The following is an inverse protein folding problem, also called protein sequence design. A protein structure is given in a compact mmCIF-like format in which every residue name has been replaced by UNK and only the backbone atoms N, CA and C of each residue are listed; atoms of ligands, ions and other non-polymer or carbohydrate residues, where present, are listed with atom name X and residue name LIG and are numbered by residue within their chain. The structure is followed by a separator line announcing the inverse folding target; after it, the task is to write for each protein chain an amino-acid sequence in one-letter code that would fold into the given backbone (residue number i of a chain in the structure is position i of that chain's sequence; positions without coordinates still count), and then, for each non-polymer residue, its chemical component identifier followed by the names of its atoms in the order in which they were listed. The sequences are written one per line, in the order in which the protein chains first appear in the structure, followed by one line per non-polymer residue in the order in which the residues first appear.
data_IF_489914503173
#
_entry.id   IF_489914503173
#
_cell.length_a   1.000
_cell.length_b   1.000
_cell.length_c   1.000
_cell.angle_alpha   90.00
_cell.angle_beta   90.00
_cell.angle_gamma   90.00
#
_symmetry.space_group_name_H-M   'P 1'
#
loop_
_entity.id
_entity.type
_entity.pdbx_description
1 polymer ?
#
# COMPACT_ATOMS: atom_id res chain seq x y z
N UNK A 1 -27.03 70.74 2.74
CA UNK A 1 -27.14 70.16 3.62
C UNK A 1 -27.81 68.42 2.88
N UNK A 2 -26.68 67.46 2.31
CA UNK A 2 -26.37 66.17 2.93
C UNK A 2 -27.26 65.31 2.97
N UNK A 3 -27.64 64.54 2.06
CA UNK A 3 -26.63 62.78 1.78
C UNK A 3 -28.36 62.12 2.10
N UNK A 4 -28.40 60.83 2.18
CA UNK A 4 -27.98 60.05 0.76
C UNK A 4 -29.28 58.82 0.97
N UNK A 5 -28.48 57.93 0.07
CA UNK A 5 -29.37 56.63 -0.33
C UNK A 5 -29.05 55.88 1.43
N UNK A 6 -30.31 54.56 1.08
CA UNK A 6 -30.17 53.09 1.17
C UNK A 6 -30.50 52.22 0.62
N UNK A 7 -29.59 51.54 -0.08
CA UNK A 7 -29.58 50.33 -1.14
C UNK A 7 -29.60 48.99 -0.07
N UNK A 8 -30.58 48.78 -0.21
CA UNK A 8 -30.75 46.79 0.53
C UNK A 8 -29.50 46.30 -0.12
N UNK A 9 -28.36 45.62 0.67
CA UNK A 9 -27.52 44.79 0.51
C UNK A 9 -27.60 43.65 0.68
N UNK A 10 -28.05 42.85 -0.18
CA UNK A 10 -27.79 40.95 0.41
C UNK A 10 -26.53 40.86 0.34
N UNK A 11 -26.28 40.36 1.56
CA UNK A 11 -24.98 40.11 2.15
C UNK A 11 -25.19 38.29 1.62
N UNK A 12 -24.53 37.69 0.44
CA UNK A 12 -24.68 36.41 0.79
C UNK A 12 -23.17 36.04 1.10
N UNK A 13 -23.29 35.09 2.18
CA UNK A 13 -21.67 34.60 2.34
C UNK A 13 -21.72 33.24 1.82
N UNK A 14 -20.31 33.46 1.37
CA UNK A 14 -19.41 32.27 0.66
C UNK A 14 -19.05 31.84 1.35
N UNK A 15 -18.97 30.41 2.10
CA UNK A 15 -18.22 29.99 2.41
C UNK A 15 -17.66 28.87 1.49
N UNK A 16 -16.17 29.21 1.19
CA UNK A 16 -15.68 28.22 0.34
C UNK A 16 -15.12 27.21 1.18
N UNK A 17 -14.96 25.83 1.55
CA UNK A 17 -15.07 24.81 1.68
C UNK A 17 -14.10 24.79 1.58
N UNK A 18 -12.40 24.74 1.83
CA UNK A 18 -11.24 24.14 1.37
C UNK A 18 -11.34 22.61 1.93
N UNK A 19 -11.54 22.30 0.68
CA UNK A 19 -11.08 20.41 0.87
C UNK A 19 -9.97 19.97 0.80
N UNK A 20 -9.50 19.70 1.91
CA UNK A 20 -8.62 19.00 2.08
C UNK A 20 -8.27 17.48 1.13
N UNK A 21 -7.40 17.36 0.03
CA UNK A 21 -7.23 15.85 0.14
C UNK A 21 -7.35 14.73 0.83
N UNK A 22 -8.16 14.16 0.67
CA UNK A 22 -8.61 13.22 1.52
C UNK A 22 -7.28 12.26 1.49
N UNK A 23 -6.81 11.94 2.29
CA UNK A 23 -5.50 11.03 2.11
C UNK A 23 -6.16 9.81 2.37
N UNK A 24 -6.00 9.23 0.85
CA UNK A 24 -6.28 7.47 1.27
C UNK A 24 -4.86 6.79 2.18
N UNK A 25 -5.52 5.35 2.59
CA UNK A 25 -4.76 4.63 3.25
C UNK A 25 -4.70 3.33 3.44
N UNK A 26 -4.31 2.35 2.99
CA UNK A 26 -4.50 0.76 2.55
C UNK A 26 -2.89 0.11 2.66
N UNK A 27 -3.13 -1.50 2.95
CA UNK A 27 -2.38 -2.15 3.37
C UNK A 27 -2.97 -3.78 2.14
N UNK A 28 -2.57 -4.75 1.97
CA UNK A 28 -2.51 -6.03 2.03
C UNK A 28 -2.64 -6.43 3.22
N UNK A 29 -4.16 -7.25 3.46
CA UNK A 29 -4.02 -7.79 4.91
C UNK A 29 -3.65 -9.04 4.87
N UNK A 30 -4.44 -9.66 3.12
CA UNK A 30 -4.12 -11.15 3.05
C UNK A 30 -3.82 -11.25 1.72
N UNK A 31 -2.65 -12.16 1.04
CA UNK A 31 -1.87 -12.66 2.21
C UNK A 31 -1.13 -11.72 3.02
N UNK A 32 -0.93 -11.59 4.06
CA UNK A 32 -0.09 -10.51 4.88
C UNK A 32 1.02 -10.10 4.58
N UNK A 33 1.17 -8.58 4.15
CA UNK A 33 2.05 -7.66 3.54
C UNK A 33 2.94 -7.38 4.99
N UNK A 34 4.20 -6.63 4.38
CA UNK A 34 5.16 -6.24 5.12
C UNK A 34 4.49 -5.69 6.07
N UNK A 35 3.58 -4.25 5.88
CA UNK A 35 3.06 -3.79 6.25
C UNK A 35 2.04 -4.01 7.41
N UNK A 36 1.48 -5.47 7.02
CA UNK A 36 0.58 -6.19 8.02
C UNK A 36 0.84 -6.88 9.00
N UNK A 37 2.28 -7.31 8.56
CA UNK A 37 2.80 -8.18 9.73
C UNK A 37 3.94 -7.16 10.81
N UNK A 38 4.60 -6.32 9.96
CA UNK A 38 5.15 -5.64 11.13
C UNK A 38 4.66 -3.64 11.11
N UNK A 39 4.08 -3.72 11.08
CA UNK A 39 2.77 -2.45 10.82
C UNK A 39 1.74 -2.19 12.06
N UNK A 40 0.70 -3.20 11.09
CA UNK A 40 -0.50 -3.19 11.69
C UNK A 40 -0.56 -4.33 13.02
N UNK A 41 0.10 -5.38 12.72
CA UNK A 41 -0.20 -6.15 13.57
C UNK A 41 1.36 -6.01 14.81
N UNK A 42 2.68 -5.83 14.40
CA UNK A 42 3.95 -5.39 15.19
C UNK A 42 4.05 -4.50 15.29
N UNK A 43 4.60 -3.56 16.41
CA UNK A 43 4.63 -2.26 16.10
C UNK A 43 5.67 -1.84 17.41
N UNK A 44 6.22 -1.11 17.51
CA UNK A 44 7.31 -0.33 18.39
C UNK A 44 6.79 -1.05 19.84
N UNK A 45 5.88 -0.33 20.07
CA UNK A 45 5.44 -0.34 21.47
C UNK A 45 5.71 -1.97 22.07
N UNK A 46 5.33 -2.92 21.16
CA UNK A 46 5.47 -4.51 21.28
C UNK A 46 6.90 -4.79 22.06
N UNK A 47 8.09 -4.34 21.77
CA UNK A 47 9.30 -4.09 22.19
C UNK A 47 9.56 -3.88 23.93
N UNK A 48 8.73 -2.91 24.00
CA UNK A 48 8.97 -2.12 25.50
C UNK A 48 8.68 -3.22 26.49
N UNK A 49 9.52 -3.19 27.62
CA UNK A 49 9.14 -4.36 29.00
C UNK A 49 8.29 -4.91 29.58
N UNK A 50 7.76 -5.95 29.29
CA UNK A 50 6.56 -6.76 29.87
C UNK A 50 5.69 -6.89 28.48
N UNK A 51 5.70 -6.41 27.40
CA UNK A 51 4.97 -6.67 26.23
C UNK A 51 5.32 -7.60 25.90
N UNK A 52 4.16 -8.45 24.42
CA UNK A 52 4.78 -9.60 23.62
C UNK A 52 4.79 -8.74 22.55
N UNK A 53 6.00 -9.44 21.64
CA UNK A 53 6.10 -9.23 20.44
C UNK A 53 5.51 -10.29 19.93
N UNK A 54 4.82 -9.77 18.46
CA UNK A 54 4.03 -10.81 17.51
C UNK A 54 4.69 -11.48 17.04
N UNK A 55 5.65 -11.24 15.89
CA UNK A 55 6.52 -11.48 15.06
C UNK A 55 7.66 -10.58 15.41
N UNK A 56 8.67 -11.71 16.23
CA UNK A 56 9.99 -11.43 16.26
C UNK A 56 10.77 -10.84 14.82
N UNK A 57 10.45 -11.21 13.56
CA UNK A 57 11.06 -10.71 12.21
C UNK A 57 11.03 -9.35 12.29
N UNK A 58 9.85 -9.03 12.97
CA UNK A 58 10.02 -7.48 12.75
C UNK A 58 10.44 -6.45 13.73
N UNK A 59 11.30 -7.17 14.32
CA UNK A 59 12.24 -6.21 15.66
C UNK A 59 13.41 -5.27 15.26
N UNK A 60 14.53 -5.77 13.87
CA UNK A 60 15.29 -4.91 13.66
C UNK A 60 14.29 -3.48 12.88
N UNK A 61 13.38 -3.90 12.32
CA UNK A 61 12.58 -2.32 11.98
C UNK A 61 11.77 -1.40 13.18
N UNK A 62 11.54 -1.90 14.27
CA UNK A 62 10.89 -1.18 14.95
C UNK A 62 12.25 -0.17 16.22
N UNK A 63 13.47 -0.36 16.27
CA UNK A 63 14.17 0.47 16.64
C UNK A 63 14.93 1.00 15.56
N UNK A 64 15.12 3.25 15.62
CA UNK A 64 16.24 3.33 14.45
C UNK A 64 17.71 2.70 14.93
N UNK A 65 18.71 3.39 14.80
CA UNK A 65 20.07 3.52 14.43
C UNK A 65 20.75 3.94 16.09
N UNK A 66 19.98 4.75 16.31
CA UNK A 66 20.33 5.42 17.53
C UNK A 66 19.40 4.90 19.11
N UNK A 67 19.01 3.63 18.86
CA UNK A 67 18.34 3.18 19.59
C UNK A 67 16.85 3.32 20.20
N UNK A 68 16.74 4.28 19.64
CA UNK A 68 15.26 5.22 19.61
C UNK A 68 13.77 4.00 19.50
N UNK A 69 12.79 4.06 19.63
CA UNK A 69 11.62 3.87 18.80
C UNK A 69 11.74 3.76 17.59
N UNK A 70 11.49 3.68 16.52
CA UNK A 70 10.66 3.72 15.09
C UNK A 70 9.46 3.89 15.08
N UNK A 71 9.09 5.11 15.29
CA UNK A 71 7.85 5.77 15.34
C UNK A 71 7.10 5.64 13.59
N UNK A 72 7.67 5.66 12.95
CA UNK A 72 7.07 5.42 11.23
C UNK A 72 7.20 4.01 11.24
N UNK A 73 6.83 3.53 11.67
CA UNK A 73 6.23 2.05 11.46
C UNK A 73 4.74 2.20 12.01
N UNK A 74 4.22 3.07 12.75
CA UNK A 74 2.73 3.42 12.91
C UNK A 74 2.27 3.80 11.43
N UNK A 75 2.94 4.49 10.46
CA UNK A 75 2.56 4.74 9.12
C UNK A 75 1.99 3.41 8.07
N UNK A 76 1.99 2.43 8.58
CA UNK A 76 1.70 1.30 7.76
C UNK A 76 0.46 1.92 6.70
N UNK A 77 -0.24 2.33 6.88
CA UNK A 77 -1.18 2.60 5.76
C UNK A 77 -0.92 3.66 5.29
N UNK A 78 0.41 4.20 5.16
CA UNK A 78 0.77 5.51 4.19
C UNK A 78 1.78 5.35 3.63
N UNK A 79 1.92 3.99 3.01
CA UNK A 79 2.82 3.56 1.65
C UNK A 79 2.31 4.63 0.09
N UNK A 80 2.65 5.84 -0.08
CA UNK A 80 1.73 5.83 -1.55
C UNK A 80 2.98 7.25 -1.84
N UNK A 81 1.79 7.42 -3.39
CA UNK A 81 3.10 8.13 -4.26
C UNK A 81 1.62 8.96 -5.04
N UNK A 82 1.79 10.24 -5.73
CA UNK A 82 1.14 10.44 -6.96
C UNK A 82 1.79 10.14 -8.02
N UNK A 83 2.15 9.12 -8.64
CA UNK A 83 2.47 8.56 -10.08
C UNK A 83 1.69 7.55 -10.72
N UNK A 84 2.31 7.32 -12.17
CA UNK A 84 1.33 6.33 -12.59
C UNK A 84 1.63 4.78 -12.14
N UNK A 85 2.99 5.00 -11.50
CA UNK A 85 3.71 3.67 -10.81
C UNK A 85 4.08 2.72 -11.80
N UNK A 86 4.68 1.54 -11.24
CA UNK A 86 5.77 0.60 -12.07
C UNK A 86 5.37 0.24 -13.58
N UNK A 87 4.09 -0.03 -13.87
CA UNK A 87 3.75 -0.32 -15.06
C UNK A 87 3.72 0.94 -16.23
N UNK A 88 4.12 2.23 -15.98
CA UNK A 88 3.94 3.44 -16.53
C UNK A 88 5.45 3.86 -16.39
N UNK A 89 6.34 4.01 -15.35
CA UNK A 89 6.86 4.53 -15.03
C UNK A 89 8.47 4.46 -15.55
N UNK A 90 9.20 5.23 -16.60
CA UNK A 90 10.33 5.25 -17.16
C UNK A 90 11.55 5.43 -16.30
N UNK A 91 11.12 5.93 -15.28
CA UNK A 91 12.20 5.98 -14.29
C UNK A 91 11.95 6.05 -12.92
N UNK A 92 12.23 4.70 -12.70
CA UNK A 92 11.40 3.89 -11.32
C UNK A 92 12.72 4.53 -9.99
N UNK A 93 12.06 4.82 -8.79
CA UNK A 93 12.34 4.95 -7.72
C UNK A 93 13.51 4.43 -7.29
N UNK A 94 14.08 4.79 -6.04
CA UNK A 94 15.08 3.91 -5.61
C UNK A 94 14.68 2.53 -4.95
N UNK A 95 13.95 2.75 -3.95
CA UNK A 95 13.45 1.84 -3.20
C UNK A 95 11.67 1.28 -3.68
N UNK A 96 11.90 -0.14 -4.09
CA UNK A 96 10.65 -1.11 -4.77
C UNK A 96 9.64 -0.84 -3.72
N UNK A 97 9.47 -1.55 -2.42
CA UNK A 97 8.22 -1.63 -1.74
C UNK A 97 7.72 -0.37 -0.73
N UNK A 98 8.73 0.40 -0.70
CA UNK A 98 8.11 1.98 -0.34
C UNK A 98 8.07 2.65 -1.53
N UNK A 99 8.53 2.02 -2.72
CA UNK A 99 8.49 3.29 -3.52
C UNK A 99 8.71 4.56 -3.74
N UNK A 100 9.64 4.63 -3.04
CA UNK A 100 10.14 6.58 -2.43
C UNK A 100 8.76 7.26 -2.16
N UNK A 101 8.14 6.32 -1.01
CA UNK A 101 6.79 6.97 -0.60
C UNK A 101 6.82 8.68 -0.49
N UNK A 102 5.94 9.51 -0.99
CA UNK A 102 5.77 10.91 -0.10
C UNK A 102 5.84 10.88 1.51
N UNK A 103 5.32 10.30 2.03
CA UNK A 103 4.93 10.23 3.48
C UNK A 103 6.33 9.77 4.10
N UNK A 104 7.11 9.38 3.29
CA UNK A 104 8.43 9.27 4.01
C UNK A 104 9.48 10.00 3.41
N UNK A 105 8.92 11.16 2.69
CA UNK A 105 9.85 12.01 2.01
C UNK A 105 10.63 11.54 0.93
N UNK A 106 10.30 10.57 0.27
CA UNK A 106 11.31 9.99 -1.03
C UNK A 106 12.08 9.14 -0.49
N UNK A 107 12.64 9.09 1.12
CA UNK A 107 13.50 7.79 1.78
C UNK A 107 12.64 6.52 1.87
N UNK A 108 13.67 5.80 2.09
CA UNK A 108 13.73 4.29 2.37
C UNK A 108 12.54 4.42 3.50
N UNK A 109 11.16 3.57 3.07
CA UNK A 109 10.47 3.32 4.55
C UNK A 109 11.05 2.15 5.44
N UNK A 110 10.48 1.75 6.50
CA UNK A 110 10.25 0.47 6.85
C UNK A 110 10.26 -0.86 6.27
N UNK A 111 9.82 -0.91 5.70
CA UNK A 111 8.93 -1.82 4.32
C UNK A 111 10.39 -2.17 3.54
N UNK A 112 11.48 -1.14 3.33
CA UNK A 112 12.39 -1.52 2.90
C UNK A 112 13.65 -2.44 2.89
N UNK A 113 13.80 -2.92 4.37
CA UNK A 113 14.89 -2.82 4.91
C UNK A 113 14.80 -4.63 4.58
N UNK A 114 15.90 -4.83 4.23
CA UNK A 114 16.56 -6.01 4.11
C UNK A 114 16.86 -7.10 5.08
N UNK A 115 15.74 -7.50 5.82
CA UNK A 115 15.83 -7.90 7.11
C UNK A 115 14.70 -9.60 6.57
N UNK A 116 14.98 -10.60 7.03
CA UNK A 116 14.20 -12.08 7.02
C UNK A 116 12.94 -11.57 7.95
N UNK A 117 12.20 -11.16 6.65
CA UNK A 117 10.47 -10.73 6.65
C UNK A 117 9.25 -11.84 7.32
N UNK A 118 8.75 -12.01 7.88
CA UNK A 118 7.66 -12.94 8.12
C UNK A 118 6.99 -13.38 6.44
N UNK A 119 6.78 -14.82 6.36
CA UNK A 119 6.41 -15.58 5.05
C UNK A 119 5.33 -15.80 5.14
N UNK A 120 4.70 -15.59 4.17
CA UNK A 120 3.48 -16.36 3.82
C UNK A 120 3.51 -18.13 3.25
N UNK A 121 2.51 -18.78 3.48
CA UNK A 121 2.77 -20.13 2.71
C UNK A 121 1.85 -19.98 1.74
N UNK A 122 2.23 -20.04 0.40
CA UNK A 122 1.15 -20.00 -0.24
C UNK A 122 1.45 -20.96 -1.29
N UNK A 123 0.37 -21.81 -2.71
CA UNK A 123 0.63 -22.74 -3.47
C UNK A 123 0.98 -21.72 -4.73
N UNK A 124 1.12 -22.09 -5.98
CA UNK A 124 0.93 -21.76 -7.08
C UNK A 124 -0.61 -21.89 -7.81
N UNK A 125 -0.86 -20.83 -8.55
CA UNK A 125 -2.64 -21.07 -9.11
C UNK A 125 -3.33 -20.23 -8.42
N UNK A 126 -4.69 -20.00 -8.12
CA UNK A 126 -5.45 -19.33 -7.28
C UNK A 126 -5.44 -19.25 -6.13
N UNK A 127 -5.24 -17.69 -5.56
CA UNK A 127 -5.18 -17.62 -4.46
C UNK A 127 -5.68 -15.37 -4.39
N UNK A 128 -6.13 -16.02 -2.84
CA UNK A 128 -7.34 -14.29 -2.71
C UNK A 128 -6.27 -13.41 -2.35
N UNK A 129 -5.99 -12.19 -2.69
CA UNK A 129 -5.69 -10.74 -2.69
C UNK A 129 -6.77 -10.27 -1.38
N UNK A 130 -6.39 -9.45 -0.44
CA UNK A 130 -7.13 -8.59 0.04
C UNK A 130 -6.50 -7.15 0.65
N UNK A 131 -6.84 -6.29 0.24
CA UNK A 131 -6.76 -4.99 0.56
C UNK A 131 -7.34 -4.45 1.41
N UNK A 132 -7.15 -3.93 2.53
CA UNK A 132 -8.01 -3.48 3.65
C UNK A 132 -7.26 -1.82 3.71
N UNK A 133 -8.79 -0.71 3.26
CA UNK A 133 -8.66 0.25 2.92
C UNK A 133 -9.27 1.33 4.14
N UNK A 134 -9.53 0.45 5.08
CA UNK A 134 -10.11 1.21 6.32
C UNK A 134 -9.83 2.84 7.00
N UNK A 135 -8.77 2.60 6.55
CA UNK A 135 -7.75 4.01 6.92
C UNK A 135 -8.40 5.43 5.84
N UNK A 136 -9.22 4.77 4.60
CA UNK A 136 -9.01 5.61 4.17
C UNK A 136 -9.94 5.25 2.27
N UNK A 137 -10.95 4.90 2.39
CA UNK A 137 -11.74 4.14 1.73
C UNK A 137 -11.81 4.51 0.36
N UNK A 138 -11.35 4.47 -0.32
CA UNK A 138 -11.12 5.53 -1.96
C UNK A 138 -12.01 4.17 -2.61
N UNK A 139 -13.22 3.81 -2.90
CA UNK A 139 -14.12 3.31 -3.52
C UNK A 139 -14.70 3.59 -4.50
N UNK A 140 -14.91 4.92 -5.03
CA UNK A 140 -15.21 5.36 -5.63
C UNK A 140 -14.28 6.11 -7.02
N UNK A 141 -12.87 6.00 -6.64
CA UNK A 141 -11.97 6.69 -7.94
C UNK A 141 -10.72 5.60 -7.40
N UNK A 142 -10.90 4.16 -7.20
CA UNK A 142 -10.34 3.14 -7.41
C UNK A 142 -10.20 3.08 -9.03
N UNK A 143 -9.38 2.94 -9.68
CA UNK A 143 -8.74 2.51 -11.26
C UNK A 143 -8.27 0.92 -11.18
N UNK A 144 -7.33 0.74 -10.72
CA UNK A 144 -6.78 -0.59 -10.72
C UNK A 144 -5.82 -1.06 -9.56
N UNK A 145 -6.00 -2.49 -9.33
CA UNK A 145 -4.84 -3.18 -8.80
C UNK A 145 -4.00 -4.06 -9.93
N UNK A 146 -2.63 -4.09 -9.68
CA UNK A 146 -1.72 -4.90 -10.39
C UNK A 146 -0.16 -5.62 -9.36
N UNK A 147 -0.33 -6.76 -9.57
CA UNK A 147 0.66 -7.76 -9.15
C UNK A 147 1.69 -8.21 -9.56
N UNK A 148 3.17 -7.91 -9.31
CA UNK A 148 4.23 -8.42 -9.89
C UNK A 148 4.92 -9.43 -8.87
N UNK A 149 5.13 -10.39 -9.39
CA UNK A 149 6.09 -11.24 -8.52
C UNK A 149 7.81 -11.25 -9.11
N UNK A 150 8.30 -11.58 -8.02
CA UNK A 150 10.33 -11.52 -8.45
C UNK A 150 10.33 -13.02 -9.41
N UNK A 151 11.58 -12.89 -10.15
CA UNK A 151 11.66 -13.64 -10.88
C UNK A 151 11.88 -15.42 -10.85
N UNK A 152 11.69 -16.30 -12.08
CA UNK A 152 12.01 -17.31 -11.29
C UNK A 152 13.13 -18.16 -10.99
N UNK A 153 14.18 -17.43 -10.98
CA UNK A 153 15.40 -17.69 -10.69
C UNK A 153 15.84 -16.91 -9.64
N UNK A 154 14.98 -15.77 -9.10
CA UNK A 154 15.46 -15.09 -7.74
C UNK A 154 15.68 -15.57 -6.38
N UNK A 155 16.98 -15.65 -5.97
CA UNK A 155 17.29 -15.85 -4.49
C UNK A 155 17.27 -14.67 -3.91
N UNK A 156 16.49 -14.56 -2.67
CA UNK A 156 16.24 -13.76 -1.08
C UNK A 156 17.62 -14.23 -0.57
N UNK A 157 18.18 -13.10 -0.71
CA UNK A 157 19.12 -12.60 0.23
C UNK A 157 19.21 -11.92 1.77
N UNK A 158 19.24 -11.99 2.90
CA UNK A 158 19.29 -11.22 4.12
C UNK A 158 20.27 -10.20 3.92
N UNK A 159 19.94 -8.98 4.26
CA UNK A 159 20.97 -7.81 3.92
C UNK A 159 20.88 -7.24 2.52
N UNK A 160 20.46 -7.84 1.24
CA UNK A 160 19.86 -6.83 -0.02
C UNK A 160 18.98 -6.57 -0.10
N UNK A 161 18.70 -5.05 0.10
CA UNK A 161 17.08 -5.05 -0.36
C UNK A 161 16.62 -5.39 -1.83
N UNK A 162 15.73 -5.27 -2.05
CA UNK A 162 14.30 -6.31 -3.53
C UNK A 162 14.67 -4.53 -4.25
N UNK A 163 15.46 -4.55 -5.62
CA UNK A 163 15.45 -4.21 -6.52
C UNK A 163 14.20 -4.71 -7.86
N UNK A 164 13.84 -3.56 -8.25
CA UNK A 164 13.52 -3.69 -9.64
C UNK A 164 13.60 -4.77 -10.55
N UNK A 165 15.05 -5.01 -10.97
CA UNK A 165 15.65 -6.29 -11.57
C UNK A 165 15.37 -7.09 -11.22
N UNK A 166 15.03 -7.47 -9.89
CA UNK A 166 14.33 -8.82 -9.47
C UNK A 166 13.03 -8.85 -9.14
N UNK A 167 12.27 -8.21 -10.22
CA UNK A 167 10.95 -8.39 -10.45
C UNK A 167 10.51 -8.73 -12.08
N UNK A 168 9.22 -9.68 -12.38
CA UNK A 168 9.12 -9.74 -13.84
C UNK A 168 8.40 -8.12 -14.09
N UNK A 169 8.87 -8.00 -15.61
CA UNK A 169 8.64 -6.72 -16.01
C UNK A 169 6.76 -6.29 -16.33
N UNK A 170 5.79 -7.44 -16.71
CA UNK A 170 4.63 -7.38 -16.56
C UNK A 170 3.95 -8.09 -15.01
N UNK A 171 2.59 -7.39 -14.98
CA UNK A 171 1.97 -7.86 -13.75
C UNK A 171 1.89 -9.37 -14.02
N UNK A 172 1.47 -10.39 -13.51
CA UNK A 172 0.78 -11.40 -13.36
C UNK A 172 -0.75 -11.52 -13.17
N UNK A 173 -1.28 -10.74 -12.66
CA UNK A 173 -2.21 -9.95 -12.01
C UNK A 173 -2.87 -8.18 -11.95
N UNK A 174 -3.59 -8.09 -12.48
CA UNK A 174 -4.29 -6.86 -13.24
C UNK A 174 -5.62 -6.82 -13.45
N UNK A 175 -6.67 -5.99 -12.37
CA UNK A 175 -7.47 -5.89 -12.55
C UNK A 175 -8.11 -4.10 -12.50
N UNK A 176 -9.19 -4.08 -13.57
CA UNK A 176 -10.34 -2.51 -13.34
C UNK A 176 -11.12 -2.24 -12.54
N UNK A 177 -11.24 -1.18 -12.02
CA UNK A 177 -12.16 -1.17 -10.83
C UNK A 177 -13.05 -0.18 -11.57
N UNK A 178 -14.40 -0.13 -11.42
CA UNK A 178 -15.57 1.01 -11.54
C UNK A 178 -16.82 0.81 -10.84
N UNK A 179 -16.73 1.46 -9.22
CA UNK A 179 -17.90 1.50 -8.79
C UNK A 179 -19.29 1.70 -9.12
N UNK A 180 -19.10 2.49 -10.19
CA UNK A 180 -20.84 2.38 -10.88
C UNK A 180 -20.96 1.76 -11.53
N UNK A 181 -20.31 0.40 -11.94
CA UNK A 181 -20.23 -0.64 -12.26
C UNK A 181 -19.76 -1.60 -12.52
N UNK A 182 -19.80 -2.52 -11.17
CA UNK A 182 -18.85 -3.42 -10.16
C UNK A 182 -18.99 -4.61 -11.38
N UNK A 183 -17.43 -5.03 -11.33
CA UNK A 183 -17.45 -6.65 -12.07
C UNK A 183 -18.61 -7.42 -11.85
N UNK A 184 -18.87 -7.90 -13.06
CA UNK A 184 -20.12 -8.94 -12.73
C UNK A 184 -19.88 -10.63 -12.06
N UNK A 185 -19.00 -10.88 -12.34
CA UNK A 185 -17.82 -11.85 -11.55
C UNK A 185 -17.38 -11.37 -10.49
N UNK A 186 -17.92 -11.99 -9.31
CA UNK A 186 -17.43 -11.48 -7.61
C UNK A 186 -16.59 -12.61 -7.40
N UNK A 187 -16.26 -13.42 -7.90
CA UNK A 187 -14.81 -14.83 -7.89
C UNK A 187 -13.79 -14.33 -8.48
N UNK A 188 -13.64 -12.87 -9.21
CA UNK A 188 -12.52 -12.29 -9.52
C UNK A 188 -11.88 -11.17 -8.71
N UNK A 189 -12.70 -10.36 -9.15
CA UNK A 189 -12.56 -9.23 -8.16
C UNK A 189 -13.95 -8.19 -7.20
N UNK A 190 -13.80 -8.20 -5.90
CA UNK A 190 -15.48 -7.32 -5.35
C UNK A 190 -14.67 -6.20 -4.38
N UNK A 191 -15.42 -5.71 -4.02
CA UNK A 191 -15.51 -4.80 -2.75
C UNK A 191 -16.55 -4.90 -1.17
N UNK A 192 -15.89 -5.20 -0.21
CA UNK A 192 -16.55 -5.52 0.76
C UNK A 192 -16.67 -3.79 1.46
N UNK A 193 -17.69 -3.17 0.80
CA UNK A 193 -17.94 -1.37 1.62
C UNK A 193 -18.43 -1.76 2.61
N UNK A 194 -18.71 -3.01 3.72
CA UNK A 194 -19.17 -2.49 4.96
C UNK A 194 -17.84 -2.95 5.66
N UNK A 195 -16.45 -3.65 5.65
CA UNK A 195 -15.59 -4.21 5.94
C UNK A 195 -14.35 -3.35 5.55
N UNK A 196 -14.83 -2.19 4.16
CA UNK A 196 -13.59 -1.29 3.63
C UNK A 196 -12.54 -2.63 3.04
N UNK A 197 -12.89 -3.11 2.24
CA UNK A 197 -11.82 -4.40 1.66
C UNK A 197 -12.43 -4.92 -0.26
N UNK A 198 -11.09 -4.53 -0.30
CA UNK A 198 -11.05 -5.02 -1.54
C UNK A 198 -10.74 -6.64 -1.91
N UNK A 199 -11.25 -7.32 -2.42
CA UNK A 199 -10.88 -8.88 -2.72
C UNK A 199 -10.60 -9.53 -3.90
N UNK A 200 -9.49 -9.74 -4.38
CA UNK A 200 -8.80 -10.19 -5.76
C UNK A 200 -8.69 -11.56 -5.96
N UNK A 201 -9.03 -12.48 -6.80
CA UNK A 201 -8.50 -13.87 -6.56
C UNK A 201 -7.47 -13.80 -8.05
N UNK A 202 -6.32 -13.66 -8.12
CA UNK A 202 -4.92 -14.05 -8.84
C UNK A 202 -4.37 -15.27 -9.00
N UNK A 203 -4.17 -15.67 -10.17
CA UNK A 203 -3.06 -16.89 -10.26
C UNK A 203 -1.81 -16.61 -10.20
N UNK A 204 -1.25 -17.05 -9.24
CA UNK A 204 0.11 -16.80 -8.95
C UNK A 204 0.87 -18.43 -9.58
N UNK A 205 1.72 -17.28 -10.11
CA UNK A 205 2.70 -18.14 -11.13
C UNK A 205 3.36 -19.67 -10.04
N UNK A 206 3.53 -20.20 -11.04
CA UNK A 206 4.62 -21.42 -10.50
C UNK A 206 6.13 -21.09 -9.89
N UNK A 207 6.96 -21.26 -8.81
CA UNK A 207 8.12 -20.82 -8.23
C UNK A 207 7.92 -21.67 -7.41
N UNK A 208 9.71 -21.84 -7.27
CA UNK A 208 10.52 -22.74 -5.80
C UNK A 208 10.92 -21.75 -4.67
N UNK A 209 10.80 -22.05 -3.30
CA UNK A 209 11.26 -21.37 -2.78
C UNK A 209 10.87 -19.86 -1.85
N UNK A 210 11.63 -19.12 -1.52
CA UNK A 210 11.42 -17.85 -1.37
C UNK A 210 11.39 -16.29 -2.36
N UNK A 211 9.99 -15.98 -2.33
CA UNK A 211 10.04 -14.72 -3.32
C UNK A 211 9.18 -13.68 -2.93
N UNK A 212 9.40 -12.63 -3.45
CA UNK A 212 8.20 -11.24 -2.78
C UNK A 212 7.12 -11.06 -4.42
N UNK A 213 6.14 -10.64 -4.01
CA UNK A 213 5.44 -9.89 -4.64
C UNK A 213 4.98 -8.82 -4.61
N UNK A 214 5.09 -7.73 -5.02
CA UNK A 214 4.95 -6.25 -5.52
C UNK A 214 4.20 -5.78 -5.77
N UNK A 215 2.77 -5.11 -5.10
CA UNK A 215 1.85 -4.90 -4.83
C UNK A 215 0.85 -3.59 -5.18
N UNK A 216 0.24 -3.17 -6.31
CA UNK A 216 -0.01 -1.66 -6.17
C UNK A 216 -1.53 -1.47 -6.36
N UNK A 217 -2.19 -0.79 -5.69
CA UNK A 217 -3.43 0.11 -5.61
C UNK A 217 -3.13 1.06 -6.41
N UNK A 218 -4.11 1.40 -7.51
CA UNK A 218 -3.99 3.06 -7.79
C UNK A 218 -5.63 3.48 -8.20
N UNK A 219 -5.57 5.05 -7.66
CA UNK A 219 -6.89 5.72 -7.96
C UNK A 219 -6.60 6.44 -9.46
N UNK A 220 -7.92 7.17 -9.93
CA UNK A 220 -8.09 7.70 -10.87
C UNK A 220 -6.92 8.61 -11.33
N UNK A 221 -6.62 9.60 -12.37
CA UNK A 221 -6.16 10.33 -13.09
C UNK A 221 -6.34 11.54 -12.29
N UNK A 222 -7.36 11.87 -11.81
CA UNK A 222 -7.65 12.98 -10.88
C UNK A 222 -6.53 12.82 -9.44
N UNK A 223 -6.53 11.86 -8.76
CA UNK A 223 -5.12 11.77 -8.11
C UNK A 223 -3.86 11.72 -8.63
N UNK A 224 -3.94 10.26 -9.38
CA UNK A 224 -2.53 9.60 -9.53
C UNK A 224 -2.15 8.82 -8.23
N UNK A 225 -3.14 8.68 -7.66
CA UNK A 225 -2.46 8.15 -5.95
C UNK A 225 -2.62 6.94 -5.81
N UNK A 226 -1.53 6.56 -5.24
CA UNK A 226 -1.41 4.58 -5.69
C UNK A 226 -0.40 4.65 -4.05
N UNK A 227 -0.73 2.93 -3.82
CA UNK A 227 -0.10 2.60 -2.50
C UNK A 227 0.48 1.58 -3.42
N UNK A 228 1.64 1.19 -2.39
CA UNK A 228 2.77 0.22 -2.76
C UNK A 228 2.98 -1.32 -1.44
N UNK A 229 2.63 -2.22 -1.69
CA UNK A 229 3.33 -3.31 -0.63
C UNK A 229 3.62 -4.47 -1.21
N UNK A 230 4.60 -4.35 -0.31
CA UNK A 230 5.51 -6.11 -0.47
C UNK A 230 4.89 -7.07 0.46
N UNK A 231 4.86 -8.26 -0.26
CA UNK A 231 4.22 -9.27 0.31
C UNK A 231 4.96 -10.66 0.39
N UNK A 232 6.01 -10.70 1.09
CA UNK A 232 7.02 -11.89 1.32
C UNK A 232 6.22 -13.41 1.51
N UNK A 233 6.51 -14.55 0.32
CA UNK A 233 6.03 -15.56 0.16
C UNK A 233 6.85 -17.00 0.20
N UNK A 234 6.40 -17.95 0.43
CA UNK A 234 7.16 -19.25 0.31
C UNK A 234 6.42 -20.48 -0.62
N UNK A 235 6.88 -21.39 -1.32
CA UNK A 235 5.92 -22.27 -1.85
C UNK A 235 6.75 -23.23 -1.56
#
# INVERSE_FOLDING_TARGET
MFFNRIISRVVGCFLILFQLPAQSHGLIEKPGSREYFCGKVTQPHHIEPGNTLPYEACRPILTKQDGTYNLDVYQFMSVLSHTRGYYQNNNLPQHVCGYDSEAFKGGATPWDAAINWPTNKITSGEQEFVWDISYGPHFSDTEHFRYWITKADYQFKENQPLQWSDLETEPFCEFTWDDNNPPQDKNTIWADKINNKFHMTCQVPERSGRHVIYAEWGRNQDTNERFHSCIDIVY
#
